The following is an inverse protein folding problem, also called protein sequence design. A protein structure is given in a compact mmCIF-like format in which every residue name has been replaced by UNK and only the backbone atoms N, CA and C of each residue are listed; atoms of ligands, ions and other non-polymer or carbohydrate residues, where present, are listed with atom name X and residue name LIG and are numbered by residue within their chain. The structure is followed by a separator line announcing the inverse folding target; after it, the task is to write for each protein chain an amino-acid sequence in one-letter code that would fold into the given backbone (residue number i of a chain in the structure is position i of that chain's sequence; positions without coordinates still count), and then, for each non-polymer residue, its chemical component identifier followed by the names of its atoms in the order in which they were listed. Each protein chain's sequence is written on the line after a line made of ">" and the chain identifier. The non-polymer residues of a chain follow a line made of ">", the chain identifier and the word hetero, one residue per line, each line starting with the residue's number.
data_IF_547809371905
#
_entry.id   IF_547809371905
#
_cell.length_a   1.000
_cell.length_b   1.000
_cell.length_c   1.000
_cell.angle_alpha   90.00
_cell.angle_beta   90.00
_cell.angle_gamma   90.00
#
_symmetry.space_group_name_H-M   'P 1'
#
loop_
_entity.id
_entity.type
_entity.pdbx_description
1 polymer ?
#
# COMPACT_ATOMS: atom_id res chain seq x y z
N UNK A 1 -29.61 79.59 -20.66
CA UNK A 1 -29.46 80.12 -19.37
C UNK A 1 -30.15 78.99 -18.72
N UNK A 2 -29.44 77.64 -18.79
CA UNK A 2 -29.64 76.43 -17.31
C UNK A 2 -29.98 77.11 -16.13
N UNK A 3 -30.76 76.89 -15.48
CA UNK A 3 -31.14 77.30 -13.85
C UNK A 3 -30.10 76.71 -12.77
N UNK A 4 -30.20 76.75 -11.99
CA UNK A 4 -28.39 76.86 -11.49
C UNK A 4 -29.31 75.13 -10.65
N UNK A 5 -30.58 74.93 -10.83
CA UNK A 5 -31.08 73.98 -9.99
C UNK A 5 -30.90 72.75 -11.06
N UNK A 6 -30.61 72.97 -11.82
CA UNK A 6 -30.55 71.50 -13.12
C UNK A 6 -28.86 71.23 -13.16
N UNK A 7 -28.36 72.40 -12.67
CA UNK A 7 -26.31 71.90 -12.81
C UNK A 7 -26.84 71.35 -11.44
N UNK A 8 -27.32 71.48 -10.18
CA UNK A 8 -26.60 71.02 -9.27
C UNK A 8 -27.61 69.22 -9.12
N UNK A 9 -28.72 69.01 -9.87
CA UNK A 9 -29.30 67.91 -9.99
C UNK A 9 -28.06 66.99 -10.81
N UNK A 10 -27.84 67.36 -11.79
CA UNK A 10 -26.74 66.35 -12.63
C UNK A 10 -25.62 66.19 -12.07
N UNK A 11 -24.95 67.54 -11.00
CA UNK A 11 -23.45 67.05 -10.17
C UNK A 11 -24.13 66.03 -8.82
N UNK A 12 -25.60 66.40 -8.70
CA UNK A 12 -26.21 65.06 -7.63
C UNK A 12 -25.73 63.16 -8.63
N UNK A 13 -26.64 63.81 -9.20
CA UNK A 13 -26.15 62.37 -10.34
C UNK A 13 -25.13 61.16 -10.04
N UNK A 14 -24.32 61.90 -10.68
CA UNK A 14 -22.77 62.21 -11.09
C UNK A 14 -22.14 62.01 -9.82
N UNK A 15 -22.32 62.09 -8.90
CA UNK A 15 -21.84 61.63 -7.14
C UNK A 15 -22.09 60.29 -7.20
N UNK A 16 -23.35 60.20 -7.09
CA UNK A 16 -24.21 58.85 -6.85
C UNK A 16 -24.05 57.87 -7.94
N UNK A 17 -23.48 58.17 -9.15
CA UNK A 17 -23.08 57.26 -10.17
C UNK A 17 -21.70 56.94 -9.83
N UNK A 18 -21.06 57.66 -9.21
CA UNK A 18 -19.66 57.60 -9.38
C UNK A 18 -19.28 56.63 -7.99
N UNK A 19 -20.45 56.86 -6.85
CA UNK A 19 -20.52 55.69 -5.91
C UNK A 19 -20.83 54.72 -5.80
N UNK A 20 -21.20 53.86 -6.81
CA UNK A 20 -22.14 52.98 -7.34
C UNK A 20 -20.99 52.01 -8.00
N UNK A 21 -20.22 52.84 -8.88
CA UNK A 21 -18.98 52.02 -9.62
C UNK A 21 -17.88 52.25 -7.96
N UNK A 22 -17.36 52.64 -7.17
CA UNK A 22 -16.56 52.55 -6.05
C UNK A 22 -17.40 51.39 -4.74
N UNK A 23 -18.28 50.65 -5.44
CA UNK A 23 -18.48 49.84 -4.31
C UNK A 23 -17.12 49.00 -4.23
N UNK A 24 -16.46 48.48 -3.65
CA UNK A 24 -15.49 47.42 -3.64
C UNK A 24 -16.41 46.51 -3.42
N UNK A 25 -15.64 45.59 -4.57
CA UNK A 25 -15.88 43.97 -4.47
C UNK A 25 -15.04 43.80 -2.96
N UNK A 26 -15.87 43.24 -2.57
CA UNK A 26 -15.36 42.08 -1.30
C UNK A 26 -13.95 41.65 -1.83
N UNK A 27 -13.67 41.62 -1.64
CA UNK A 27 -12.22 40.45 -1.83
C UNK A 27 -12.30 39.69 -0.87
N UNK A 28 -13.23 38.43 -1.58
CA UNK A 28 -13.46 37.44 -0.29
C UNK A 28 -11.98 37.01 0.30
N UNK A 29 -11.72 37.48 1.56
CA UNK A 29 -10.66 37.38 2.23
C UNK A 29 -10.96 35.63 2.62
N UNK A 30 -10.02 34.86 1.69
CA UNK A 30 -9.77 33.45 1.84
C UNK A 30 -10.21 32.77 3.24
N UNK A 31 -11.13 32.52 3.79
CA UNK A 31 -11.70 32.30 5.22
C UNK A 31 -11.73 30.50 4.77
N UNK A 32 -10.65 30.57 5.52
CA UNK A 32 -10.42 28.90 5.87
C UNK A 32 -11.35 28.47 6.10
N UNK A 33 -12.15 27.51 5.31
CA UNK A 33 -13.53 26.70 5.95
C UNK A 33 -13.21 25.71 6.70
N UNK A 34 -13.94 25.44 8.13
CA UNK A 34 -13.39 24.89 9.04
C UNK A 34 -14.10 23.49 8.49
N UNK A 35 -13.13 22.39 8.58
CA UNK A 35 -13.45 20.90 8.44
C UNK A 35 -14.09 20.21 10.23
N UNK A 36 -15.19 19.89 10.02
CA UNK A 36 -16.13 19.64 11.29
C UNK A 36 -15.99 17.96 11.49
N UNK A 37 -15.91 17.60 10.02
CA UNK A 37 -15.75 16.29 10.00
C UNK A 37 -15.01 15.85 8.47
N UNK A 38 -14.36 14.09 9.05
CA UNK A 38 -13.50 13.53 7.95
C UNK A 38 -14.26 12.13 7.80
N UNK A 39 -14.11 12.42 6.66
CA UNK A 39 -14.73 10.96 5.92
C UNK A 39 -13.68 10.07 5.25
N UNK A 40 -13.16 9.00 5.69
CA UNK A 40 -11.85 7.95 4.97
C UNK A 40 -13.22 7.00 4.34
N UNK A 41 -12.97 6.54 3.35
CA UNK A 41 -13.67 5.44 2.77
C UNK A 41 -12.36 4.80 1.39
N UNK A 42 -12.14 3.47 2.59
CA UNK A 42 -11.02 2.67 2.07
C UNK A 42 -11.93 1.95 1.24
N UNK A 43 -11.63 1.55 -0.09
CA UNK A 43 -12.70 0.16 -0.71
C UNK A 43 -11.51 -0.80 -1.08
N UNK A 44 -11.96 -2.32 -0.51
CA UNK A 44 -10.58 -2.76 -1.10
C UNK A 44 -10.80 -3.88 -2.24
N UNK A 45 -9.84 -3.88 -3.18
CA UNK A 45 -9.57 -4.03 -4.80
C UNK A 45 -9.76 -3.17 -5.43
N UNK A 46 -9.94 -2.04 -5.50
CA UNK A 46 -9.90 -1.36 -6.28
C UNK A 46 -8.72 -0.94 -7.22
N UNK A 47 -8.97 -0.28 -8.04
CA UNK A 47 -7.58 -0.13 -9.08
C UNK A 47 -7.85 0.34 -10.01
N UNK A 48 -6.70 1.18 -10.77
CA UNK A 48 -6.51 2.05 -11.79
C UNK A 48 -7.28 1.81 -12.99
N UNK A 49 -7.34 0.27 -13.51
CA UNK A 49 -7.30 -0.12 -14.63
C UNK A 49 -9.64 -0.26 -14.79
N UNK A 50 -9.96 -1.19 -13.27
CA UNK A 50 -11.46 -0.53 -13.31
C UNK A 50 -11.60 0.58 -13.11
N UNK A 51 -11.08 1.68 -12.52
CA UNK A 51 -11.83 3.66 -12.46
C UNK A 51 -11.22 3.69 -13.84
N UNK A 52 -10.64 3.71 -14.74
CA UNK A 52 -10.78 4.22 -16.24
C UNK A 52 -11.14 3.52 -17.36
N UNK A 53 -12.03 2.08 -17.44
CA UNK A 53 -12.55 1.46 -18.30
C UNK A 53 -13.90 1.53 -18.03
N UNK A 54 -14.52 1.59 -16.63
CA UNK A 54 -15.87 1.82 -16.04
C UNK A 54 -16.32 3.47 -16.21
N UNK A 55 -18.09 3.17 -16.65
CA UNK A 55 -18.41 4.48 -16.33
C UNK A 55 -18.87 4.66 -15.25
N UNK A 56 -18.22 5.80 -14.12
CA UNK A 56 -18.62 5.83 -12.71
C UNK A 56 -18.74 7.54 -13.13
N UNK A 57 -20.19 7.71 -13.48
CA UNK A 57 -20.05 9.06 -13.35
C UNK A 57 -20.47 9.49 -11.74
N UNK A 58 -21.06 9.44 -11.19
CA UNK A 58 -20.76 9.93 -9.41
C UNK A 58 -19.19 10.08 -9.10
N UNK A 59 -18.57 8.88 -9.38
CA UNK A 59 -17.06 9.08 -8.95
C UNK A 59 -16.71 10.13 -9.75
N UNK A 60 -17.04 10.27 -11.00
CA UNK A 60 -15.93 11.26 -11.78
C UNK A 60 -16.72 12.65 -11.35
N UNK A 61 -17.84 12.80 -11.05
CA UNK A 61 -18.43 14.22 -11.12
C UNK A 61 -18.01 14.24 -9.53
N UNK A 62 -17.77 13.26 -8.62
CA UNK A 62 -17.17 13.36 -7.39
C UNK A 62 -15.08 13.95 -7.46
N UNK A 63 -14.97 13.56 -7.98
CA UNK A 63 -13.51 13.77 -8.16
C UNK A 63 -13.11 14.82 -9.15
N UNK A 64 -13.77 15.32 -9.75
CA UNK A 64 -14.19 17.06 -10.70
C UNK A 64 -14.27 18.01 -9.01
N UNK A 65 -15.68 17.59 -8.38
CA UNK A 65 -15.83 18.39 -7.13
C UNK A 65 -14.35 19.18 -6.59
N UNK A 66 -13.47 17.94 -6.45
CA UNK A 66 -11.98 18.02 -5.36
C UNK A 66 -11.15 17.73 -5.98
N UNK A 67 -9.96 17.59 -5.41
CA UNK A 67 -8.41 16.97 -6.01
C UNK A 67 -8.42 15.60 -6.04
N UNK A 68 -7.65 14.96 -6.85
CA UNK A 68 -7.95 13.02 -7.71
C UNK A 68 -6.44 13.01 -8.30
N UNK A 69 -6.05 12.39 -7.82
CA UNK A 69 -4.84 11.09 -8.29
C UNK A 69 -6.09 9.55 -9.40
N UNK A 70 -5.58 9.43 -10.64
CA UNK A 70 -6.22 8.36 -11.52
C UNK A 70 -4.86 7.26 -10.72
N UNK A 71 -3.87 7.27 -10.25
CA UNK A 71 -2.56 6.73 -10.08
C UNK A 71 -1.97 6.63 -9.05
N UNK A 72 -2.64 6.35 -7.96
CA UNK A 72 -2.13 6.86 -6.65
C UNK A 72 -1.16 5.12 -6.23
N UNK A 73 -0.24 5.21 -6.04
CA UNK A 73 0.39 4.19 -5.72
C UNK A 73 -0.01 2.84 -4.38
N UNK A 74 -0.45 2.20 -4.47
CA UNK A 74 -0.89 1.45 -3.65
C UNK A 74 0.31 0.78 -2.62
N UNK A 75 0.03 0.42 -1.45
CA UNK A 75 0.92 -0.42 -0.68
C UNK A 75 0.99 -1.69 -1.13
N UNK A 76 2.07 -2.40 -1.12
CA UNK A 76 1.99 -4.29 -2.14
C UNK A 76 2.07 -5.16 -0.34
N UNK A 77 1.51 -4.94 0.54
CA UNK A 77 0.80 -5.60 1.23
C UNK A 77 0.00 -7.52 1.12
N UNK A 78 0.59 -7.85 2.29
CA UNK A 78 0.49 -9.59 1.82
C UNK A 78 -1.35 -9.81 2.43
N UNK A 79 -1.80 -8.91 3.50
CA UNK A 79 -2.90 -8.86 4.21
C UNK A 79 -3.75 -7.75 3.92
N UNK A 80 -5.23 -7.53 4.17
CA UNK A 80 -5.69 -5.93 4.73
C UNK A 80 -5.21 -5.60 5.45
N UNK A 81 -5.36 -5.75 6.40
CA UNK A 81 -4.85 -5.65 7.91
C UNK A 81 -3.24 -5.06 7.63
N UNK A 82 -2.26 -4.96 7.01
CA UNK A 82 -1.37 -4.98 6.67
C UNK A 82 -1.54 -3.16 5.72
N UNK A 83 -2.12 -3.42 4.86
CA UNK A 83 -2.64 -2.12 3.75
C UNK A 83 -3.18 -1.45 4.72
N UNK A 84 -4.23 -1.36 5.22
CA UNK A 84 -4.88 -0.47 6.18
C UNK A 84 -4.10 0.25 6.94
N UNK A 85 -3.52 -0.68 7.77
CA UNK A 85 -2.38 -0.09 8.51
C UNK A 85 -1.29 1.04 7.89
N UNK A 86 -0.92 0.83 6.97
CA UNK A 86 0.00 1.69 5.89
C UNK A 86 -1.15 2.97 5.60
N UNK A 87 -2.24 2.60 5.36
CA UNK A 87 -3.05 3.87 5.16
C UNK A 87 -3.37 4.51 6.53
N UNK A 88 -3.25 4.18 7.69
CA UNK A 88 -3.82 4.96 8.26
C UNK A 88 -2.49 5.65 9.29
N UNK A 89 -1.22 4.91 9.08
CA UNK A 89 0.29 5.07 10.20
C UNK A 89 1.06 6.50 9.06
N UNK A 90 0.86 6.10 7.49
CA UNK A 90 1.71 6.91 6.44
C UNK A 90 3.12 6.07 6.96
N UNK A 91 2.98 4.77 6.88
CA UNK A 91 4.28 3.80 6.57
C UNK A 91 4.02 2.61 6.23
N UNK A 92 5.36 1.93 5.40
CA UNK A 92 5.17 0.63 5.10
C UNK A 92 4.99 -0.61 6.22
N UNK A 93 4.74 -1.65 5.54
CA UNK A 93 4.24 -3.07 6.37
C UNK A 93 5.78 -3.51 7.17
N UNK A 94 6.48 -3.46 6.83
CA UNK A 94 7.94 -3.22 6.97
C UNK A 94 8.03 -2.42 8.57
N UNK A 95 7.45 -1.05 8.51
CA UNK A 95 7.66 -0.36 9.84
C UNK A 95 6.56 -0.85 10.89
N UNK A 96 5.92 -0.50 10.25
CA UNK A 96 4.36 -0.75 11.46
C UNK A 96 4.09 -2.16 12.32
N UNK A 97 4.59 -3.09 11.30
CA UNK A 97 4.56 -4.54 11.77
C UNK A 97 3.35 -5.25 11.99
N UNK A 98 2.39 -4.36 11.66
CA UNK A 98 0.71 -4.75 11.81
C UNK A 98 0.81 -5.93 10.79
N UNK A 99 1.15 -7.03 10.56
CA UNK A 99 0.88 -7.77 9.67
C UNK A 99 -0.32 -9.18 9.66
N UNK A 100 -1.12 -9.02 10.80
CA UNK A 100 -2.36 -9.78 10.71
C UNK A 100 -3.14 -9.08 11.76
N UNK A 101 -4.37 -9.66 11.61
CA UNK A 101 -5.50 -9.07 12.61
C UNK A 101 -4.71 -8.72 14.06
N UNK A 102 -3.94 -10.40 14.38
CA UNK A 102 -3.80 -10.41 15.81
C UNK A 102 -2.19 -9.41 16.09
N UNK A 103 -1.52 -8.76 15.26
CA UNK A 103 -0.39 -7.84 15.69
C UNK A 103 -1.00 -6.84 16.17
N UNK A 104 -0.12 -5.74 16.88
CA UNK A 104 -0.17 -4.31 16.93
C UNK A 104 0.39 -3.37 16.00
N UNK A 105 0.08 -2.70 16.34
CA UNK A 105 0.53 -1.42 15.76
C UNK A 105 1.63 -1.09 16.45
N UNK A 106 2.81 -0.95 16.03
CA UNK A 106 3.85 -0.59 17.10
C UNK A 106 4.08 1.14 16.73
N UNK A 107 3.49 1.69 15.48
CA UNK A 107 3.96 3.02 14.86
C UNK A 107 2.44 3.96 15.39
N UNK A 108 3.06 5.42 15.46
CA UNK A 108 1.68 6.24 15.77
C UNK A 108 0.86 5.84 14.77
N UNK A 109 -0.54 5.83 15.20
CA UNK A 109 -1.48 5.94 13.61
C UNK A 109 -2.17 7.41 13.82
N UNK A 110 -2.45 7.98 12.58
CA UNK A 110 -3.87 9.01 12.34
C UNK A 110 -4.72 8.46 13.68
N UNK A 111 -5.34 7.48 13.91
CA UNK A 111 -6.27 7.44 14.97
C UNK A 111 -5.48 7.85 16.46
N UNK A 112 -4.40 7.97 16.89
CA UNK A 112 -3.26 8.04 17.55
C UNK A 112 -3.56 9.86 17.94
N UNK A 113 -3.36 10.16 16.95
CA UNK A 113 -3.10 11.52 16.58
C UNK A 113 -4.23 12.50 17.11
N UNK A 114 -5.47 11.96 16.40
CA UNK A 114 -6.67 12.30 16.78
C UNK A 114 -7.15 12.41 18.11
N UNK A 115 -7.24 11.00 18.81
CA UNK A 115 -7.07 10.66 20.34
C UNK A 115 -6.20 11.41 20.93
N UNK A 116 -5.09 11.79 20.32
CA UNK A 116 -4.32 12.83 21.57
C UNK A 116 -4.50 14.29 21.19
N UNK A 117 -5.29 14.66 20.25
CA UNK A 117 -5.87 16.01 20.30
C UNK A 117 -7.38 15.94 20.46
N UNK A 118 -7.61 14.90 21.20
CA UNK A 118 -9.69 14.66 21.62
C UNK A 118 -10.64 14.89 20.70
N UNK A 119 -10.15 14.36 19.38
CA UNK A 119 -11.13 14.14 18.42
C UNK A 119 -11.89 12.71 18.45
N UNK A 120 -13.13 13.23 18.02
CA UNK A 120 -14.00 11.54 18.16
C UNK A 120 -13.95 10.16 17.04
N UNK A 121 -13.54 9.56 17.22
CA UNK A 121 -13.18 8.31 15.88
C UNK A 121 -14.82 7.71 16.00
N UNK A 122 -14.83 7.16 15.00
CA UNK A 122 -15.73 6.02 14.36
C UNK A 122 -15.11 5.31 13.45
N UNK A 123 -15.13 3.96 13.61
CA UNK A 123 -14.62 2.61 12.55
C UNK A 123 -16.19 2.06 12.00
N UNK A 124 -16.09 2.28 11.08
CA UNK A 124 -17.26 0.63 9.95
C UNK A 124 -16.30 -0.07 9.78
N UNK A 125 -16.41 -1.02 9.91
CA UNK A 125 -15.81 -2.32 9.49
C UNK A 125 -16.78 -3.18 8.99
N UNK A 126 -16.36 -3.32 6.79
CA UNK A 126 -17.25 -3.78 6.67
C UNK A 126 -16.49 -5.89 6.02
N UNK A 127 -15.08 -5.89 7.11
CA UNK A 127 -13.69 -6.65 6.93
C UNK A 127 -14.56 -8.19 7.50
N UNK A 128 -15.58 -8.34 8.49
CA UNK A 128 -16.04 -8.75 9.34
C UNK A 128 -15.63 -9.18 10.48
N UNK A 129 -14.55 -8.11 11.25
CA UNK A 129 -14.09 -7.75 12.43
C UNK A 129 -12.18 -8.00 12.22
N UNK A 130 -12.06 -7.55 11.25
CA UNK A 130 -10.05 -7.96 10.49
C UNK A 130 -9.60 -6.69 11.00
N UNK A 131 -10.64 -5.36 11.04
CA UNK A 131 -9.38 -4.07 11.75
C UNK A 131 -9.76 -3.78 13.03
N UNK A 132 -10.39 -5.04 14.37
CA UNK A 132 -10.63 -4.75 15.25
C UNK A 132 -9.28 -4.42 15.98
N UNK A 133 -7.94 -4.46 15.74
CA UNK A 133 -6.45 -4.40 16.11
C UNK A 133 -6.80 -2.45 15.91
N UNK A 134 -7.17 -2.04 15.16
CA UNK A 134 -7.23 -0.39 15.34
C UNK A 134 -8.16 0.29 16.33
N UNK A 135 -9.03 -0.39 16.99
CA UNK A 135 -10.15 0.13 17.71
C UNK A 135 -9.49 0.93 18.84
N UNK A 136 -8.16 0.36 19.50
CA UNK A 136 -7.90 1.37 20.50
C UNK A 136 -8.14 1.41 21.16
N UNK A 137 -8.75 1.14 22.04
CA UNK A 137 -10.21 1.17 23.11
C UNK A 137 -10.66 2.59 22.85
N UNK A 138 -11.27 3.28 21.46
CA UNK A 138 -12.73 3.68 21.01
C UNK A 138 -13.89 3.05 21.31
N UNK A 139 -14.79 3.63 21.93
CA UNK A 139 -15.84 2.78 22.14
C UNK A 139 -17.13 3.01 20.90
N UNK A 140 -16.60 2.92 19.27
CA UNK A 140 -17.03 3.04 18.86
C UNK A 140 -16.82 2.55 17.24
N UNK A 141 -16.21 1.68 17.57
CA UNK A 141 -15.87 0.22 16.73
C UNK A 141 -17.57 -0.36 16.16
N UNK A 142 -17.55 -0.61 14.71
CA UNK A 142 -18.80 -1.01 14.29
C UNK A 142 -18.61 -2.23 13.52
N UNK A 143 -18.49 -3.35 13.70
CA UNK A 143 -18.08 -4.36 13.30
C UNK A 143 -19.53 -5.41 12.18
N UNK A 144 -19.50 -4.93 11.27
CA UNK A 144 -20.72 -5.81 10.20
C UNK A 144 -20.10 -7.29 9.47
N UNK A 145 -20.51 -8.06 8.74
CA UNK A 145 -20.40 -9.37 8.55
C UNK A 145 -19.36 -8.73 7.41
N UNK A 146 -18.28 -9.71 6.61
CA UNK A 146 -17.48 -9.92 5.93
C UNK A 146 -18.40 -9.86 4.97
N UNK A 147 -19.69 -10.45 4.15
CA UNK A 147 -20.48 -10.55 3.04
C UNK A 147 -21.36 -8.87 3.52
N UNK A 148 -20.97 -8.14 3.97
CA UNK A 148 -21.95 -6.75 3.98
C UNK A 148 -21.48 -5.73 2.84
N UNK A 149 -22.94 -5.61 2.37
CA UNK A 149 -22.77 -4.98 1.23
C UNK A 149 -22.49 -3.63 1.20
N UNK A 150 -22.17 -2.76 -0.22
CA UNK A 150 -21.27 -1.62 0.25
C UNK A 150 -22.36 -0.28 0.45
N UNK A 151 -23.41 -0.45 0.53
CA UNK A 151 -24.46 0.06 0.51
C UNK A 151 -24.87 -0.04 2.28
N UNK A 152 -24.92 -1.93 2.65
CA UNK A 152 -24.94 -1.43 4.71
C UNK A 152 -23.77 -0.81 4.90
N UNK A 153 -22.28 -0.85 4.31
CA UNK A 153 -21.29 0.01 4.92
C UNK A 153 -21.43 1.15 5.12
N UNK A 154 -21.89 1.87 3.81
CA UNK A 154 -22.53 2.93 3.89
C UNK A 154 -23.75 4.07 4.62
N UNK A 155 -24.73 3.30 4.45
CA UNK A 155 -25.77 3.14 5.42
C UNK A 155 -25.34 3.64 7.13
N UNK A 156 -24.59 2.46 7.64
CA UNK A 156 -24.31 2.19 8.90
C UNK A 156 -23.46 3.53 8.95
N UNK A 157 -22.48 4.18 8.30
CA UNK A 157 -21.59 5.21 8.28
C UNK A 157 -22.65 6.24 9.10
N UNK A 158 -23.20 6.42 7.81
CA UNK A 158 -24.04 7.69 8.16
C UNK A 158 -25.06 7.61 8.97
N UNK A 159 -25.62 6.34 9.33
CA UNK A 159 -26.49 6.59 10.37
C UNK A 159 -26.18 6.65 11.93
N UNK A 160 -24.97 6.21 12.13
CA UNK A 160 -24.21 6.40 13.35
C UNK A 160 -23.17 7.41 13.34
N UNK A 161 -23.08 8.67 12.27
CA UNK A 161 -22.23 9.45 12.08
C UNK A 161 -23.89 10.29 12.68
N UNK A 162 -24.74 10.63 11.93
CA UNK A 162 -26.01 11.47 12.35
C UNK A 162 -26.14 11.38 13.71
N UNK A 163 -26.27 10.23 14.53
CA UNK A 163 -26.57 10.44 15.90
C UNK A 163 -25.48 10.53 16.52
N UNK A 164 -24.10 10.54 16.41
CA UNK A 164 -22.94 10.87 17.46
C UNK A 164 -21.76 11.76 17.13
N UNK A 165 -22.23 12.11 15.88
CA UNK A 165 -21.86 13.53 15.56
C UNK A 165 -20.28 13.80 15.65
N UNK A 166 -19.40 12.07 14.83
CA UNK A 166 -18.01 12.05 15.20
C UNK A 166 -16.97 13.04 14.35
N UNK A 167 -15.89 13.31 14.44
CA UNK A 167 -14.76 14.01 13.68
C UNK A 167 -14.33 13.19 12.44
N UNK A 168 -13.93 12.01 13.03
CA UNK A 168 -13.27 10.96 11.58
C UNK A 168 -14.11 9.85 12.12
N UNK A 169 -14.38 9.80 10.64
CA UNK A 169 -15.13 8.26 10.28
C UNK A 169 -14.57 7.41 9.24
N UNK A 170 -14.26 6.23 9.67
CA UNK A 170 -13.66 5.72 8.79
C UNK A 170 -14.39 4.23 8.28
N UNK A 171 -14.55 4.30 6.76
CA UNK A 171 -15.18 2.94 6.79
C UNK A 171 -14.60 1.98 5.68
N UNK A 172 -14.45 0.97 5.65
CA UNK A 172 -14.19 0.02 4.82
C UNK A 172 -14.63 -0.59 4.20
N UNK A 173 -14.73 -1.23 3.17
CA UNK A 173 -15.42 -1.72 2.07
C UNK A 173 -14.79 -2.66 1.57
N UNK A 174 -15.78 -4.11 1.57
CA UNK A 174 -14.95 -5.42 1.03
C UNK A 174 -14.97 -5.92 -0.42
N UNK A 175 -16.35 -5.04 -1.16
CA UNK A 175 -17.59 -5.58 -1.74
C UNK A 175 -16.55 -5.79 -3.56
N UNK A 176 -15.20 -4.71 -3.66
CA UNK A 176 -14.60 -5.04 -5.04
C UNK A 176 -13.40 -6.20 -4.89
N UNK A 177 -13.10 -6.56 -3.37
CA UNK A 177 -12.25 -7.62 -3.33
C UNK A 177 -12.84 -8.79 -3.45
N UNK A 178 -14.40 -9.33 -3.00
CA UNK A 178 -15.28 -10.29 -2.63
C UNK A 178 -15.15 -10.91 -4.51
N UNK A 179 -15.60 -9.85 -5.92
CA UNK A 179 -16.20 -10.08 -6.64
C UNK A 179 -14.67 -10.73 -7.58
N UNK A 180 -13.59 -10.31 -7.33
CA UNK A 180 -12.53 -10.50 -7.83
C UNK A 180 -12.11 -11.86 -7.57
N UNK A 181 -12.49 -12.01 -5.95
CA UNK A 181 -12.31 -13.79 -5.70
C UNK A 181 -12.73 -15.34 -6.37
N UNK A 182 -14.53 -14.73 -7.13
CA UNK A 182 -14.95 -15.36 -8.21
C UNK A 182 -14.46 -15.51 -9.08
N UNK A 183 -13.63 -14.87 -9.40
CA UNK A 183 -13.12 -15.00 -11.01
C UNK A 183 -13.66 -14.25 -12.37
N UNK A 184 -15.05 -13.51 -11.77
CA UNK A 184 -16.04 -13.32 -12.46
C UNK A 184 -15.90 -11.63 -13.11
N UNK A 185 -15.46 -11.51 -14.15
CA UNK A 185 -15.15 -9.82 -14.72
C UNK A 185 -16.15 -9.19 -14.75
N UNK A 186 -17.37 -9.74 -15.11
CA UNK A 186 -18.68 -9.07 -14.71
C UNK A 186 -18.93 -8.62 -13.50
N UNK A 187 -19.18 -9.67 -13.06
CA UNK A 187 -19.30 -9.17 -11.53
C UNK A 187 -18.42 -8.38 -11.09
N UNK A 188 -17.05 -8.23 -11.72
CA UNK A 188 -16.35 -7.33 -10.74
C UNK A 188 -16.57 -5.83 -11.25
N UNK A 189 -17.26 -5.41 -12.40
CA UNK A 189 -17.98 -4.66 -13.06
C UNK A 189 -19.00 -4.22 -12.51
N UNK A 190 -20.19 -5.15 -12.39
CA UNK A 190 -21.35 -4.61 -11.52
C UNK A 190 -20.86 -4.17 -10.23
N UNK A 191 -19.81 -4.70 -9.42
CA UNK A 191 -19.87 -3.95 -7.89
C UNK A 191 -19.08 -2.49 -8.07
N UNK A 192 -18.52 -2.53 -9.33
CA UNK A 192 -18.09 -0.64 -9.55
C UNK A 192 -18.85 0.12 -9.95
N UNK A 193 -20.06 -0.66 -10.07
CA UNK A 193 -21.59 0.23 -10.78
C UNK A 193 -22.28 0.09 -9.23
N UNK A 194 -22.53 -0.75 -8.26
CA UNK A 194 -23.04 -0.71 -7.14
C UNK A 194 -22.33 0.74 -6.28
N UNK A 195 -20.94 0.79 -6.47
CA UNK A 195 -19.89 1.39 -4.98
C UNK A 195 -20.69 3.03 -5.83
N UNK A 196 -20.49 2.87 -6.83
CA UNK A 196 -20.26 4.15 -7.58
C UNK A 196 -22.02 5.03 -7.68
N UNK A 197 -22.81 3.80 -7.68
CA UNK A 197 -24.72 3.86 -6.85
C UNK A 197 -24.47 4.15 -5.48
N UNK A 198 -23.64 4.14 -4.92
CA UNK A 198 -24.40 3.73 -3.17
C UNK A 198 -23.22 4.91 -2.86
N UNK A 199 -21.86 5.05 -3.08
CA UNK A 199 -21.95 6.94 -2.86
C UNK A 199 -22.38 8.30 -3.37
N UNK A 200 -22.96 7.98 -4.59
CA UNK A 200 -23.76 8.85 -4.66
C UNK A 200 -25.14 8.72 -3.61
N UNK A 201 -25.73 8.39 -3.26
CA UNK A 201 -26.92 7.98 -2.40
C UNK A 201 -26.07 8.67 -1.13
N UNK A 202 -24.82 8.31 -0.15
CA UNK A 202 -24.30 8.70 0.35
C UNK A 202 -23.57 10.07 0.61
N UNK A 203 -23.25 10.46 -0.55
CA UNK A 203 -22.83 11.91 -0.84
C UNK A 203 -24.19 12.21 -1.23
N UNK A 204 -25.17 12.03 -1.25
CA UNK A 204 -26.86 13.14 -1.33
C UNK A 204 -27.04 13.14 -0.46
N UNK A 205 -27.00 12.25 1.15
CA UNK A 205 -27.87 12.13 2.62
C UNK A 205 -26.49 13.22 2.91
N UNK A 206 -25.49 13.54 2.54
CA UNK A 206 -24.69 14.45 3.20
C UNK A 206 -24.57 15.27 2.96
N UNK A 207 -25.26 15.88 1.85
CA UNK A 207 -26.00 17.05 1.28
C UNK A 207 -27.08 17.98 1.97
N UNK A 208 -28.14 16.81 2.15
CA UNK A 208 -29.64 16.57 2.44
C UNK A 208 -29.50 16.99 3.84
N UNK A 209 -28.55 16.77 4.96
CA UNK A 209 -28.14 17.27 5.78
C UNK A 209 -27.19 17.93 6.19
N UNK A 210 -26.52 18.59 5.37
CA UNK A 210 -26.10 19.53 5.62
C UNK A 210 -24.82 19.57 6.18
N UNK A 211 -24.08 18.25 6.02
CA UNK A 211 -22.69 18.12 6.35
C UNK A 211 -21.63 18.14 5.31
N UNK A 212 -22.20 17.76 4.25
CA UNK A 212 -21.05 17.69 2.77
C UNK A 212 -20.38 19.03 2.74
N UNK A 213 -20.45 20.33 2.58
CA UNK A 213 -19.96 21.85 3.03
C UNK A 213 -18.84 21.56 3.98
N UNK A 214 -18.97 21.36 5.12
CA UNK A 214 -18.04 21.37 5.97
C UNK A 214 -17.43 19.33 6.66
N UNK A 215 -17.37 18.78 5.39
CA UNK A 215 -16.66 17.44 5.44
C UNK A 215 -15.87 16.92 4.37
N UNK A 216 -14.59 16.88 4.61
CA UNK A 216 -13.74 16.29 3.94
C UNK A 216 -13.67 14.61 3.72
N UNK A 217 -13.84 14.32 2.74
CA UNK A 217 -13.95 12.73 1.85
C UNK A 217 -13.05 12.21 1.27
N UNK A 218 -12.24 11.19 1.39
CA UNK A 218 -11.32 10.99 0.96
C UNK A 218 -11.61 9.70 0.35
N UNK A 219 -11.65 9.07 -0.83
CA UNK A 219 -12.02 7.94 -1.13
C UNK A 219 -10.78 7.26 -1.78
N UNK A 220 -10.30 5.57 -1.85
CA UNK A 220 -9.32 5.72 -2.21
C UNK A 220 -9.10 4.10 -1.51
N UNK A 221 -7.94 2.81 -1.79
CA UNK A 221 -7.96 1.61 -1.17
C UNK A 221 -6.67 1.71 -1.09
N UNK A 222 -6.56 0.88 0.37
CA UNK A 222 -4.93 0.77 0.65
C UNK A 222 -3.95 -0.02 -0.37
N UNK A 223 -4.57 -0.78 -0.55
CA UNK A 223 -4.25 -1.95 -1.35
C UNK A 223 -4.61 -1.97 -3.01
N UNK A 224 -3.98 -2.44 -4.13
CA UNK A 224 -4.90 -2.50 -5.41
C UNK A 224 -5.02 -4.50 -5.75
N UNK A 225 -6.00 -4.65 -6.35
CA UNK A 225 -5.88 -5.59 -6.63
C UNK A 225 -5.49 -6.42 -8.45
N UNK A 226 -4.71 -4.98 -8.60
CA UNK A 226 -4.18 -5.26 -10.16
C UNK A 226 -2.63 -5.08 -9.72
N UNK A 227 -1.87 -6.10 -10.78
CA UNK A 227 -0.19 -6.27 -11.01
C UNK A 227 0.35 -4.47 -10.71
N UNK A 228 -0.40 -3.65 -11.42
CA UNK A 228 0.12 -2.11 -11.66
C UNK A 228 0.37 -1.40 -10.18
N UNK A 229 -0.84 -2.00 -9.32
CA UNK A 229 -0.32 -1.28 -7.61
C UNK A 229 -1.00 -0.15 -7.72
N UNK A 230 -2.12 0.08 -8.97
CA UNK A 230 -2.56 1.43 -8.82
C UNK A 230 -3.76 1.37 -8.18
N UNK A 231 -4.00 2.60 -7.55
CA UNK A 231 -5.56 2.97 -7.24
C UNK A 231 -6.19 4.11 -7.34
N UNK A 232 -7.25 4.56 -7.50
CA UNK A 232 -7.58 6.44 -7.33
C UNK A 232 -7.74 6.72 -6.10
N UNK A 233 -7.41 7.71 -5.94
CA UNK A 233 -7.21 8.42 -4.75
C UNK A 233 -8.18 10.15 -5.41
N UNK A 234 -9.29 9.88 -4.13
CA UNK A 234 -10.09 11.61 -4.31
C UNK A 234 -10.04 11.96 -3.00
N UNK A 235 -10.28 13.26 -2.93
CA UNK A 235 -9.71 14.07 -1.89
C UNK A 235 -11.14 15.36 -2.07
N UNK A 236 -11.85 15.76 -1.77
CA UNK A 236 -13.13 16.30 -1.87
C UNK A 236 -13.12 17.32 -0.33
N UNK A 237 -13.31 18.30 -0.47
CA UNK A 237 -13.88 18.97 1.00
C UNK A 237 -13.62 20.41 1.01
N UNK A 238 -13.63 21.49 2.48
CA UNK A 238 -13.17 22.52 2.52
C UNK A 238 -11.81 22.46 1.80
N UNK A 239 -11.36 24.04 1.72
CA UNK A 239 -10.15 24.26 1.50
C UNK A 239 -9.04 23.60 0.62
N UNK A 240 -9.74 22.38 -0.46
CA UNK A 240 -9.59 21.36 -1.15
C UNK A 240 -9.71 22.40 -2.57
N UNK A 241 -8.83 22.05 -3.59
CA UNK A 241 -8.82 22.58 -4.80
C UNK A 241 -9.99 21.42 -5.72
N UNK A 242 -10.59 22.24 -6.40
CA UNK A 242 -11.47 21.43 -7.37
C UNK A 242 -11.04 21.25 -8.95
N UNK A 243 -11.40 20.16 -9.52
CA UNK A 243 -11.05 19.91 -10.57
C UNK A 243 -9.74 19.37 -10.44
N UNK A 244 -8.76 19.28 -9.62
CA UNK A 244 -7.69 19.45 -10.06
C UNK A 244 -6.98 17.75 -9.92
N UNK A 245 -6.13 17.54 -10.58
CA UNK A 245 -5.45 16.17 -10.93
C UNK A 245 -3.92 16.24 -10.51
N UNK A 246 -3.66 15.32 -9.68
CA UNK A 246 -2.45 15.20 -8.89
C UNK A 246 -1.39 14.19 -9.68
N UNK A 247 -0.69 13.83 -9.37
CA UNK A 247 0.23 12.92 -10.18
C UNK A 247 1.00 12.58 -8.88
N UNK A 248 1.90 11.23 -8.73
CA UNK A 248 2.74 10.59 -7.80
C UNK A 248 2.16 10.21 -6.50
N UNK A 249 1.24 10.47 -6.11
CA UNK A 249 1.10 10.16 -4.74
C UNK A 249 0.94 9.07 -4.21
N UNK A 250 0.91 8.47 -3.24
CA UNK A 250 1.14 7.33 -2.62
C UNK A 250 -0.16 7.13 -1.36
N UNK A 251 -0.56 5.44 -1.40
CA UNK A 251 -1.67 5.87 0.09
C UNK A 251 -0.76 6.20 0.94
N UNK A 252 0.39 5.75 1.26
CA UNK A 252 1.08 6.42 2.75
C UNK A 252 0.62 7.69 2.76
N UNK A 253 0.56 8.52 1.90
CA UNK A 253 0.30 10.24 1.89
C UNK A 253 -1.36 10.71 2.48
N UNK A 254 -1.75 9.76 2.29
CA UNK A 254 -3.59 9.84 3.24
C UNK A 254 -3.27 10.42 4.63
N UNK A 255 -2.79 9.75 5.48
CA UNK A 255 -2.37 10.12 6.84
C UNK A 255 -2.51 11.39 7.37
N UNK A 256 -1.08 11.31 6.83
CA UNK A 256 -0.19 13.42 6.94
C UNK A 256 -0.75 14.28 5.80
N UNK A 257 -1.53 13.48 5.01
CA UNK A 257 -2.67 14.62 4.40
C UNK A 257 -3.90 14.82 5.22
N UNK A 258 -4.50 14.14 5.31
CA UNK A 258 -5.48 14.22 6.86
C UNK A 258 -5.10 15.51 7.98
N UNK A 259 -3.38 14.81 8.80
CA UNK A 259 -3.59 15.51 9.30
C UNK A 259 -3.53 17.35 8.94
N UNK A 260 -2.36 17.58 8.02
CA UNK A 260 -2.07 18.77 7.41
C UNK A 260 -3.45 19.03 7.30
N UNK A 261 -4.69 18.63 6.99
CA UNK A 261 -5.58 19.65 6.58
C UNK A 261 -6.72 20.06 7.75
N UNK A 262 -6.41 19.47 8.95
CA UNK A 262 -7.17 19.62 10.01
C UNK A 262 -5.88 20.00 11.03
N UNK A 263 -5.05 20.56 10.74
CA UNK A 263 -4.10 21.77 11.40
C UNK A 263 -3.51 20.68 12.48
N UNK A 264 -3.31 19.41 12.36
CA UNK A 264 -2.34 18.60 13.40
C UNK A 264 -1.15 18.30 12.58
N UNK A 265 -0.06 17.87 13.12
CA UNK A 265 0.70 17.21 13.32
C UNK A 265 0.96 15.67 12.26
N UNK A 266 1.49 15.28 11.79
CA UNK A 266 1.58 13.74 10.94
C UNK A 266 1.89 13.04 11.70
N UNK A 267 1.17 11.69 12.19
CA UNK A 267 1.90 10.62 12.62
C UNK A 267 3.48 10.63 13.00
N UNK A 268 3.88 10.36 14.21
CA UNK A 268 5.15 9.61 13.86
C UNK A 268 5.88 8.76 13.37
N UNK A 269 7.32 9.32 12.61
CA UNK A 269 7.43 8.52 11.91
C UNK A 269 6.73 8.03 10.17
N UNK A 270 5.59 8.59 10.24
CA UNK A 270 5.21 8.80 9.03
C UNK A 270 6.36 9.06 8.08
N UNK A 271 6.22 8.17 6.84
CA UNK A 271 6.92 8.33 6.06
C UNK A 271 6.67 8.74 4.27
N UNK A 272 4.71 9.02 4.90
CA UNK A 272 3.93 10.07 3.41
C UNK A 272 4.14 11.34 3.61
N UNK A 273 4.49 12.35 2.57
CA UNK A 273 4.13 13.19 2.15
C UNK A 273 3.15 13.71 2.08
N UNK A 274 3.01 14.84 2.79
CA UNK A 274 1.04 15.78 2.99
C UNK A 274 0.67 16.17 1.18
N UNK A 275 -0.26 15.97 0.31
CA UNK A 275 -0.45 16.25 -0.84
C UNK A 275 -0.52 18.20 -0.51
N UNK A 276 0.41 19.02 -0.55
CA UNK A 276 0.32 20.06 -0.24
C UNK A 276 -0.78 20.69 -1.78
N UNK A 277 -0.38 20.50 -2.84
CA UNK A 277 -0.60 20.72 -4.20
C UNK A 277 -2.60 20.77 -4.49
N UNK A 278 -2.82 20.19 -3.09
CA UNK A 278 -4.49 19.46 -3.21
C UNK A 278 -4.91 20.95 -2.27
N UNK A 279 -4.43 21.70 -2.05
CA UNK A 279 -4.84 23.03 -1.26
C UNK A 279 -5.42 24.30 -1.18
N UNK A 280 -5.98 24.75 -0.97
CA UNK A 280 -6.76 25.87 -1.30
C UNK A 280 -5.59 27.13 -0.73
N UNK A 281 -4.70 27.35 -0.50
CA UNK A 281 -3.84 28.79 -0.08
C UNK A 281 -3.83 29.92 -0.14
N UNK A 282 -3.88 30.97 1.03
CA UNK A 282 -3.11 32.29 0.33
C UNK A 282 -2.01 32.22 -0.12
N UNK A 283 -1.70 33.24 -1.12
CA UNK A 283 -0.25 33.82 -1.48
C UNK A 283 0.92 33.61 -0.47
N UNK A 284 0.58 34.33 0.67
CA UNK A 284 1.46 34.75 1.64
C UNK A 284 1.33 33.05 2.46
N UNK A 285 0.44 32.42 2.85
CA UNK A 285 0.73 30.84 3.13
C UNK A 285 1.45 30.25 2.28
N UNK A 286 1.36 30.29 0.87
CA UNK A 286 1.95 29.01 -0.20
C UNK A 286 3.20 29.01 0.02
N UNK A 287 4.34 30.11 0.54
CA UNK A 287 5.59 30.46 0.83
C UNK A 287 5.40 29.22 1.91
N UNK A 288 4.99 29.08 2.82
CA UNK A 288 5.02 28.17 4.12
C UNK A 288 5.14 27.19 3.86
N UNK A 289 3.97 26.52 3.35
CA UNK A 289 3.69 25.55 2.75
C UNK A 289 4.12 24.76 1.45
N UNK A 290 5.38 25.45 0.72
CA UNK A 290 6.19 25.52 -0.59
C UNK A 290 7.29 24.74 0.65
N UNK A 291 7.66 25.85 1.61
CA UNK A 291 8.61 25.38 2.58
C UNK A 291 8.79 24.14 3.18
N UNK A 292 7.91 23.78 3.59
CA UNK A 292 7.38 22.61 4.45
C UNK A 292 7.25 21.23 3.64
N UNK A 293 6.32 21.43 2.58
CA UNK A 293 6.80 20.26 1.31
C UNK A 293 8.21 19.91 0.96
N UNK A 294 9.38 21.10 0.94
CA UNK A 294 10.48 20.68 0.36
C UNK A 294 11.44 20.17 1.29
N UNK A 295 11.31 21.05 2.63
CA UNK A 295 11.95 19.96 3.85
C UNK A 295 11.13 18.31 4.09
N UNK A 296 9.82 18.19 3.95
CA UNK A 296 9.37 17.07 4.10
C UNK A 296 10.51 16.07 2.45
N UNK A 297 10.49 16.78 1.27
CA UNK A 297 10.78 16.24 0.30
C UNK A 297 12.53 15.96 0.74
N UNK A 298 12.97 16.66 0.83
CA UNK A 298 14.32 16.50 1.33
C UNK A 298 14.49 15.64 2.66
N UNK A 299 13.87 15.12 3.82
CA UNK A 299 13.84 13.89 4.61
C UNK A 299 13.86 13.18 3.74
N UNK A 300 12.41 12.71 3.14
CA UNK A 300 12.23 11.65 1.90
C UNK A 300 13.31 11.19 1.17
N UNK A 301 14.39 11.91 1.05
CA UNK A 301 15.01 11.81 0.17
C UNK A 301 16.28 11.20 0.57
N UNK A 302 16.64 11.66 2.17
CA UNK A 302 17.90 11.07 2.46
C UNK A 302 17.53 10.20 3.29
N UNK A 303 15.99 9.57 3.54
CA UNK A 303 15.58 7.96 4.16
C UNK A 303 15.70 7.12 3.00
N UNK A 304 15.48 7.50 2.36
CA UNK A 304 15.25 6.62 0.63
C UNK A 304 17.22 6.40 0.38
N UNK A 305 17.75 7.17 0.38
CA UNK A 305 19.31 6.89 0.28
C UNK A 305 20.03 6.10 1.33
N UNK A 306 19.44 6.04 2.65
CA UNK A 306 20.11 5.50 3.94
C UNK A 306 19.82 3.98 3.87
N UNK A 307 18.21 3.73 2.71
CA UNK A 307 17.94 2.75 3.14
C UNK A 307 18.12 1.68 1.69
N UNK A 308 18.72 2.14 0.80
CA UNK A 308 19.60 1.98 -0.52
C UNK A 308 20.71 1.74 -0.42
N UNK A 309 21.40 2.57 0.84
CA UNK A 309 22.62 1.87 1.01
C UNK A 309 22.69 1.01 2.05
N UNK A 310 22.02 0.69 2.84
CA UNK A 310 21.56 -0.30 4.05
C UNK A 310 21.25 -1.90 3.08
N UNK A 311 20.56 -1.72 1.85
CA UNK A 311 20.20 -2.98 0.86
C UNK A 311 20.99 -3.15 0.28
N UNK A 312 21.98 -2.48 -0.41
CA UNK A 312 23.00 -2.48 -0.93
C UNK A 312 24.26 -3.01 -0.69
N UNK A 313 24.57 -2.61 0.95
CA UNK A 313 25.16 -3.52 1.49
C UNK A 313 24.93 -4.94 2.14
N UNK A 314 23.64 -5.00 2.28
CA UNK A 314 23.17 -6.59 2.56
C UNK A 314 23.48 -7.54 1.34
N UNK A 315 23.02 -6.80 0.36
CA UNK A 315 23.48 -7.62 -1.18
C UNK A 315 24.83 -7.77 -1.09
N UNK A 316 25.17 -6.99 -1.26
CA UNK A 316 27.05 -7.25 -0.93
C UNK A 316 27.27 -8.76 -0.12
N UNK A 317 27.02 -8.80 0.72
CA UNK A 317 27.25 -9.22 1.96
C UNK A 317 26.44 -10.44 1.56
N UNK A 318 25.07 -11.15 0.92
CA UNK A 318 25.04 -11.78 0.73
C UNK A 318 25.32 -12.67 -0.90
N UNK A 319 26.25 -11.63 -1.86
CA UNK A 319 26.55 -12.06 -2.99
C UNK A 319 27.94 -12.75 -2.34
N UNK A 320 28.88 -12.42 -1.63
CA UNK A 320 30.12 -13.17 -0.78
C UNK A 320 29.84 -14.10 -0.49
N UNK A 321 28.24 -14.36 0.30
CA UNK A 321 28.40 -15.75 0.62
C UNK A 321 27.62 -16.82 -0.43
N UNK A 322 27.54 -16.48 -0.81
CA UNK A 322 26.79 -17.50 -2.53
C UNK A 322 28.25 -17.77 -3.28
N UNK A 323 28.93 -16.51 -2.95
CA UNK A 323 30.68 -16.69 -4.11
C UNK A 323 30.52 -18.51 -2.90
N UNK A 324 31.27 -17.61 -1.60
CA UNK A 324 31.90 -18.26 -0.66
C UNK A 324 31.41 -20.26 -0.41
N UNK A 325 29.75 -20.09 -0.64
CA UNK A 325 29.47 -21.39 -0.51
C UNK A 325 29.70 -22.54 -2.21
N UNK A 326 29.58 -21.20 -3.18
CA UNK A 326 30.04 -21.76 -4.50
C UNK A 326 31.26 -22.70 -4.26
N UNK A 327 31.98 -21.84 -4.12
CA UNK A 327 33.64 -22.05 -3.63
C UNK A 327 33.87 -23.68 -2.92
N UNK A 328 33.58 -23.60 -1.56
CA UNK A 328 33.15 -24.42 -0.63
C UNK A 328 32.81 -25.93 -1.50
N UNK A 329 31.57 -25.94 -2.55
CA UNK A 329 30.84 -26.88 -3.13
C UNK A 329 31.89 -27.13 -4.23
N UNK A 330 32.67 -26.61 -5.15
CA UNK A 330 33.54 -26.79 -5.89
C UNK A 330 34.43 -27.51 -5.06
N UNK A 331 34.83 -27.21 -3.82
CA UNK A 331 36.18 -28.15 -3.05
C UNK A 331 35.71 -29.09 -2.58
N UNK A 332 34.26 -29.02 -2.45
CA UNK A 332 33.89 -30.74 -2.50
C UNK A 332 33.84 -31.77 -3.05
N UNK A 333 33.23 -31.40 -4.81
CA UNK A 333 33.39 -32.06 -5.55
C UNK A 333 34.87 -32.25 -6.09
N UNK A 334 35.69 -31.45 -6.17
CA UNK A 334 37.13 -31.59 -6.48
C UNK A 334 37.47 -33.19 -5.08
N UNK A 335 37.49 -32.87 -4.15
CA UNK A 335 37.28 -33.75 -3.18
C UNK A 335 37.09 -34.88 -2.93
N UNK A 336 35.40 -35.41 -3.75
CA UNK A 336 34.82 -36.95 -3.94
C UNK A 336 35.85 -36.79 -5.25
N UNK A 337 36.18 -36.07 -6.58
CA UNK A 337 36.90 -36.49 -7.38
C UNK A 337 38.21 -37.28 -7.13
N UNK A 338 39.11 -36.36 -6.57
CA UNK A 338 40.24 -37.35 -5.93
C UNK A 338 39.92 -38.92 -5.22
N UNK A 339 38.54 -38.90 -4.37
CA UNK A 339 38.72 -40.37 -3.38
C UNK A 339 37.93 -41.34 -4.33
N UNK A 340 37.68 -41.00 -5.75
CA UNK A 340 36.91 -41.59 -6.55
C UNK A 340 37.84 -41.90 -7.32
N UNK A 341 39.05 -41.72 -7.78
CA UNK A 341 40.41 -42.05 -8.24
C UNK A 341 41.15 -42.60 -7.29
N UNK A 342 41.55 -42.62 -6.22
CA UNK A 342 41.69 -43.21 -5.41
C UNK A 342 41.30 -44.57 -5.20
N UNK A 343 39.58 -44.60 -4.98
CA UNK A 343 39.34 -45.87 -5.33
C UNK A 343 39.37 -46.56 -6.32
N UNK A 344 39.28 -46.36 -7.72
CA UNK A 344 39.91 -46.74 -8.16
C UNK A 344 41.06 -47.42 -8.91
N UNK A 345 42.10 -46.31 -8.14
CA UNK A 345 43.46 -47.11 -8.39
C UNK A 345 43.87 -48.28 -7.36
N UNK A 346 42.99 -48.31 -6.19
CA UNK A 346 42.84 -49.50 -5.43
C UNK A 346 41.99 -50.54 -6.16
N UNK A 347 41.30 -50.21 -6.45
CA UNK A 347 39.74 -51.65 -7.26
C UNK A 347 41.14 -51.98 -8.26
N UNK A 348 42.33 -51.29 -9.18
CA UNK A 348 43.03 -51.74 -9.92
C UNK A 348 43.76 -52.73 -9.51
N UNK A 349 44.40 -52.23 -8.10
CA UNK A 349 45.27 -52.44 -7.73
C UNK A 349 44.90 -54.13 -7.12
N UNK A 350 43.49 -54.65 -6.22
CA UNK A 350 42.78 -55.41 -6.34
C UNK A 350 42.86 -56.37 -7.19
N UNK A 351 42.31 -56.02 -8.34
CA UNK A 351 42.21 -56.87 -9.41
C UNK A 351 43.36 -57.48 -9.74
N UNK A 352 44.53 -56.67 -9.49
CA UNK A 352 45.87 -57.30 -10.45
C UNK A 352 46.30 -58.18 -9.66
N UNK A 353 46.26 -58.13 -8.12
CA UNK A 353 46.73 -58.95 -6.67
C UNK A 353 45.95 -59.90 -6.97
N UNK A 354 44.55 -60.41 -7.29
CA UNK A 354 43.69 -61.41 -7.46
C UNK A 354 44.16 -61.88 -9.27
N UNK A 355 44.25 -61.52 -10.01
CA UNK A 355 44.87 -61.64 -10.98
C UNK A 355 46.60 -62.72 -11.05
N UNK A 356 46.96 -62.36 -10.52
CA UNK A 356 48.71 -62.64 -9.72
C UNK A 356 48.33 -63.88 -8.95
N UNK A 357 47.01 -64.14 -8.02
CA UNK A 357 47.42 -65.28 -7.01
C UNK A 357 46.34 -66.28 -7.76
N UNK A 358 45.52 -65.83 -8.87
CA UNK A 358 44.99 -66.98 -9.74
C UNK A 358 45.52 -67.54 -10.55
N UNK A 359 46.56 -66.34 -11.14
CA UNK A 359 48.31 -67.61 -11.78
C UNK A 359 48.89 -68.31 -11.26
N UNK A 360 49.28 -67.41 -9.42
CA UNK A 360 49.90 -68.99 -9.01
C UNK A 360 49.36 -69.82 -8.89
N UNK A 361 47.76 -69.95 -8.40
CA UNK A 361 47.33 -71.42 -8.06
C UNK A 361 46.80 -72.03 -9.31
N UNK A 362 47.18 -71.22 -10.60
CA UNK A 362 47.17 -72.26 -12.20
C UNK A 362 48.45 -73.21 -12.59
N UNK A 363 49.21 -72.20 -11.91
CA UNK A 363 50.94 -72.91 -12.18
C UNK A 363 50.98 -73.63 -11.01
N UNK A 364 50.45 -73.65 -9.81
CA UNK A 364 50.58 -74.87 -9.15
C UNK A 364 49.84 -76.02 -9.48
N UNK A 365 48.81 -75.73 -10.01
CA UNK A 365 47.54 -76.82 -10.06
C UNK A 365 48.02 -77.60 -11.33
N UNK A 366 49.01 -76.96 -12.80
CA UNK A 366 49.77 -77.24 -13.60
C UNK A 366 51.01 -78.07 -13.56
N UNK A 367 51.65 -77.77 -12.44
CA UNK A 367 52.45 -78.33 -11.62
C UNK A 367 52.04 -79.25 -11.22
N UNK A 368 51.17 -79.88 -10.31
CA UNK A 368 50.67 -80.68 -9.70
C UNK A 368 49.83 -81.94 -10.67
N UNK A 369 49.57 -81.68 -11.81
CA UNK A 369 49.10 -82.29 -13.04
C UNK A 369 50.03 -82.84 -13.91
N UNK A 370 51.38 -82.34 -13.60
CA UNK A 370 52.72 -82.56 -14.66
C UNK A 370 52.90 -83.85 -13.42
N UNK A 371 53.67 -83.38 -12.36
CA UNK A 371 53.33 -84.90 -10.96
C UNK A 371 53.13 -85.63 -10.97
N UNK A 372 51.30 -85.55 -11.13
CA UNK A 372 50.59 -86.88 -11.30
C UNK A 372 50.90 -87.79 -12.63
N UNK A 373 51.01 -86.98 -13.43
CA UNK A 373 51.64 -87.64 -14.99
C UNK A 373 52.88 -88.62 -15.32
N UNK A 374 53.50 -87.65 -14.05
CA UNK A 374 55.32 -88.59 -14.15
C UNK A 374 55.00 -89.53 -13.30
N UNK A 375 54.47 -89.32 -12.20
CA UNK A 375 54.16 -90.31 -10.96
C UNK A 375 53.34 -91.46 -11.81
N UNK A 376 52.17 -91.48 -12.48
CA UNK A 376 51.42 -92.59 -13.04
C UNK A 376 52.27 -93.14 -14.22
N UNK A 377 53.34 -92.52 -14.88
CA UNK A 377 54.28 -93.61 -15.49
C UNK A 377 55.66 -93.49 -14.57
N UNK A 378 55.72 -93.81 -13.61
CA UNK A 378 56.83 -94.10 -13.13
C UNK A 378 55.84 -95.16 -12.32
N UNK A 379 55.20 -94.98 -11.80
CA UNK A 379 54.36 -96.03 -10.59
C UNK A 379 53.22 -97.02 -11.11
N UNK A 380 53.60 -97.96 -12.69
CA UNK A 380 52.72 -98.59 -12.61
C UNK A 380 51.99 -99.29 -11.33
N UNK A 381 51.17 -98.57 -10.65
CA UNK A 381 49.89 -99.55 -9.80
C UNK A 381 48.60 -99.05 -9.75
N UNK A 382 47.60 -99.75 -9.81
CA UNK A 382 46.28 -99.63 -10.68
C UNK A 382 46.31 -99.22 -11.91
N UNK A 383 46.42 -100.60 -12.53
CA UNK A 383 45.84 -101.59 -12.69
C UNK A 383 46.48 -103.10 -12.64
#
# INVERSE_FOLDING_TARGET
>A
MLSIKNKIKVLICCIIFIFIIFIPNEVSANTDKPINNVFLISVDGLNYEGYVSMSTPNIDYFAQTGAFDEKAMAVRADTLEAGEASLLTGVFPNHHKHLTANDKVEVESLLDVLKKNQKSIMIVDGSGGKLKSFDHGHKKYIELDESASNKEVLDTLYDNFVKEKTFFNYAYLSGCKEALLKVDQDEYYEEWKDLDNQLAVFLKRLKDGGYYSKSLIILTSSRSSSPSDYVPLIIVGPNTKSNTKIEGSLIIDVAPTIASYIGLEKPYNSRGIALYNTYVVSEDTQKEVNSKWIEQLQQDRINNWVQYYKIADELDRTIRQLNSIKEEKESIFDFFGEKEQTIAKLKAQIWTERGIFAFVILVMGIGYLIEYKWLKRKFLLFK
#
